data_IF_387673878436
#
_entry.id   IF_387673878436
#
_cell.length_a   1.000
_cell.length_b   1.000
_cell.length_c   1.000
_cell.angle_alpha   90.00
_cell.angle_beta   90.00
_cell.angle_gamma   90.00
#
_symmetry.space_group_name_H-M   'P 1'
#
loop_
_entity.id
_entity.type
_entity.pdbx_description
1 polymer ?
#
# COMPACT_ATOMS: atom_id res chain seq x y z
N UNK A 1 0.02 12.45 -23.05
CA UNK A 1 -0.61 12.23 -21.53
C UNK A 1 -0.39 13.77 -21.20
N UNK A 2 0.04 14.74 -21.10
CA UNK A 2 0.32 16.05 -20.84
C UNK A 2 -0.90 17.10 -21.63
N UNK A 3 -1.15 16.65 -22.74
CA UNK A 3 -2.56 17.48 -23.12
C UNK A 3 -3.40 16.71 -22.37
N UNK A 4 -3.66 15.62 -21.95
CA UNK A 4 -5.07 14.90 -21.31
C UNK A 4 -5.08 15.94 -19.64
N UNK A 5 -3.68 15.82 -18.85
CA UNK A 5 -3.62 16.54 -17.77
C UNK A 5 -4.19 17.74 -17.53
N UNK A 6 -3.55 18.31 -18.87
CA UNK A 6 -4.31 19.94 -19.01
C UNK A 6 -5.75 19.90 -19.55
N UNK A 7 -6.18 18.91 -20.47
CA UNK A 7 -7.45 18.77 -19.93
C UNK A 7 -8.46 18.60 -19.05
N UNK A 8 -7.91 17.76 -18.35
CA UNK A 8 -8.52 16.94 -17.06
C UNK A 8 -8.37 18.60 -16.43
N UNK A 9 -7.10 19.02 -16.05
CA UNK A 9 -6.94 20.30 -15.36
C UNK A 9 -8.09 21.37 -15.35
N UNK A 10 -9.07 21.71 -16.15
CA UNK A 10 -10.03 22.57 -16.30
C UNK A 10 -11.07 22.23 -15.96
N UNK A 11 -11.45 21.23 -15.26
CA UNK A 11 -12.23 20.77 -14.03
C UNK A 11 -12.28 21.06 -13.06
N UNK A 12 -10.76 21.54 -12.56
CA UNK A 12 -10.64 21.69 -10.87
C UNK A 12 -10.90 23.55 -11.09
N UNK A 13 -11.56 23.67 -10.07
CA UNK A 13 -11.62 24.82 -10.00
C UNK A 13 -11.50 25.83 -9.00
N UNK A 14 -10.54 25.23 -8.14
CA UNK A 14 -9.44 25.75 -7.64
C UNK A 14 -8.09 25.13 -7.48
N UNK A 15 -7.47 26.16 -8.63
CA UNK A 15 -5.63 25.69 -8.89
C UNK A 15 -4.94 27.12 -8.19
N UNK A 16 -3.65 26.58 -8.12
CA UNK A 16 -3.02 26.76 -7.21
C UNK A 16 -1.92 27.70 -8.63
N UNK A 17 -2.21 27.00 -9.50
CA UNK A 17 -1.28 27.48 -11.30
C UNK A 17 -2.32 27.36 -11.87
N UNK A 18 -2.50 28.41 -13.03
CA UNK A 18 -3.20 28.69 -14.08
C UNK A 18 -2.41 28.01 -14.94
N UNK A 19 -0.83 28.25 -15.74
CA UNK A 19 -0.53 27.72 -16.55
C UNK A 19 -0.61 26.47 -17.01
N UNK A 20 -0.87 25.90 -18.25
CA UNK A 20 -0.69 24.21 -18.52
C UNK A 20 1.01 23.82 -18.53
N UNK A 21 0.63 22.53 -17.84
CA UNK A 21 2.05 21.65 -17.88
C UNK A 21 2.80 21.62 -19.26
N UNK A 22 4.33 21.80 -19.60
CA UNK A 22 4.43 21.38 -20.60
C UNK A 22 5.74 19.58 -20.48
N UNK A 23 5.16 19.07 -22.03
CA UNK A 23 6.13 18.25 -22.21
C UNK A 23 7.69 18.51 -21.77
N UNK A 24 8.55 17.81 -21.10
CA UNK A 24 9.97 17.84 -21.42
C UNK A 24 10.29 16.50 -22.27
N UNK A 25 9.60 15.77 -22.98
CA UNK A 25 9.82 14.16 -24.06
C UNK A 25 9.61 14.65 -24.93
N UNK A 26 10.10 14.26 -26.12
CA UNK A 26 9.65 14.19 -27.80
C UNK A 26 8.96 12.71 -27.99
N UNK A 27 8.70 12.20 -26.94
CA UNK A 27 7.90 10.86 -27.74
C UNK A 27 6.57 11.12 -26.92
N UNK A 28 5.56 11.11 -27.54
CA UNK A 28 3.95 10.95 -27.76
C UNK A 28 3.52 9.53 -26.74
N UNK A 29 3.08 10.26 -25.23
CA UNK A 29 2.57 8.61 -24.71
C UNK A 29 1.32 8.56 -25.01
N UNK A 30 0.25 7.50 -25.01
CA UNK A 30 -0.67 6.73 -25.27
C UNK A 30 -1.74 6.98 -24.32
N UNK A 31 -2.80 7.37 -23.89
CA UNK A 31 -3.97 7.86 -23.26
C UNK A 31 -5.28 7.17 -23.99
N UNK A 32 -5.70 6.14 -23.02
CA UNK A 32 -6.86 5.10 -23.10
C UNK A 32 -7.79 5.21 -22.13
N UNK A 33 -9.02 6.11 -22.33
CA UNK A 33 -10.11 5.72 -21.41
C UNK A 33 -11.49 4.47 -22.03
N UNK A 34 -11.26 3.72 -20.80
CA UNK A 34 -11.95 2.61 -21.25
C UNK A 34 -13.50 2.66 -20.35
N UNK A 35 -14.15 2.84 -20.67
CA UNK A 35 -15.50 2.89 -20.21
C UNK A 35 -16.23 1.52 -19.99
N UNK A 36 -17.05 1.46 -18.91
CA UNK A 36 -17.53 0.23 -18.22
C UNK A 36 -18.75 0.34 -17.89
N UNK A 37 -19.70 -0.34 -17.62
CA UNK A 37 -21.03 0.15 -17.52
C UNK A 37 -20.83 -0.15 -15.99
N UNK A 38 -22.03 0.73 -15.22
CA UNK A 38 -21.99 0.54 -13.81
C UNK A 38 -22.67 -0.70 -12.87
N UNK A 39 -23.90 -1.15 -13.87
CA UNK A 39 -24.53 -2.57 -13.69
C UNK A 39 -25.15 -2.69 -15.02
N UNK A 40 -25.05 -4.61 -15.19
CA UNK A 40 -25.81 -5.05 -16.38
C UNK A 40 -26.91 -6.04 -15.55
N UNK A 41 -27.93 -6.32 -15.57
CA UNK A 41 -29.50 -6.91 -15.43
C UNK A 41 -28.90 -6.97 -13.63
N UNK A 42 -29.39 -5.39 -13.28
CA UNK A 42 -29.02 -5.01 -11.72
C UNK A 42 -27.45 -5.78 -11.00
N UNK A 43 -26.49 -6.49 -11.95
CA UNK A 43 -25.40 -6.90 -11.06
C UNK A 43 -24.20 -6.00 -11.30
N UNK A 44 -23.96 -5.47 -10.30
CA UNK A 44 -22.78 -4.43 -10.08
C UNK A 44 -21.16 -5.07 -10.89
N UNK A 45 -21.35 -4.23 -12.11
CA UNK A 45 -19.82 -4.69 -13.15
C UNK A 45 -18.67 -4.35 -11.95
N UNK A 46 -17.39 -4.99 -11.69
CA UNK A 46 -16.23 -5.04 -11.03
C UNK A 46 -14.81 -4.87 -12.69
N UNK A 47 -14.30 -3.77 -12.72
CA UNK A 47 -13.17 -3.52 -13.37
C UNK A 47 -11.74 -4.43 -13.31
N UNK A 48 -11.68 -5.00 -12.21
CA UNK A 48 -10.89 -5.73 -11.73
C UNK A 48 -10.11 -6.49 -12.82
N UNK A 49 -11.09 -7.84 -13.44
CA UNK A 49 -10.56 -8.16 -14.63
C UNK A 49 -9.67 -7.69 -15.52
N UNK A 50 -10.81 -6.47 -16.05
CA UNK A 50 -9.86 -5.67 -17.69
C UNK A 50 -9.01 -5.37 -16.91
N UNK A 51 -8.43 -4.66 -16.41
CA UNK A 51 -6.86 -4.66 -15.48
C UNK A 51 -6.15 -5.37 -15.37
N UNK A 52 -6.31 -6.82 -14.85
CA UNK A 52 -5.55 -7.89 -15.14
C UNK A 52 -5.19 -7.70 -16.46
N UNK A 53 -6.10 -8.18 -17.14
CA UNK A 53 -5.70 -8.10 -18.74
C UNK A 53 -5.26 -7.15 -19.24
N UNK A 54 -5.60 -6.19 -19.51
CA UNK A 54 -4.08 -4.83 -19.55
C UNK A 54 -2.58 -5.05 -18.73
N UNK A 55 -2.62 -5.26 -17.69
CA UNK A 55 -1.36 -5.96 -17.19
C UNK A 55 -0.54 -6.82 -17.93
N UNK A 56 -1.51 -7.87 -17.98
CA UNK A 56 -0.75 -9.47 -18.82
C UNK A 56 -0.65 -9.24 -20.30
N UNK A 57 -1.42 -8.13 -20.97
CA UNK A 57 -0.73 -7.76 -22.02
C UNK A 57 0.53 -6.67 -21.94
N UNK A 58 0.69 -5.98 -21.27
CA UNK A 58 1.58 -5.00 -21.17
C UNK A 58 3.09 -6.13 -20.99
N UNK A 59 2.82 -7.05 -19.90
CA UNK A 59 3.72 -8.38 -19.75
C UNK A 59 4.06 -8.74 -21.00
N UNK A 60 2.82 -9.59 -21.56
CA UNK A 60 3.15 -10.17 -22.77
C UNK A 60 3.96 -9.35 -23.89
N UNK A 61 3.90 -8.39 -24.29
CA UNK A 61 4.38 -7.21 -25.32
C UNK A 61 5.69 -6.91 -24.66
N UNK A 62 6.19 -7.35 -23.49
CA UNK A 62 7.35 -6.78 -22.83
C UNK A 62 8.52 -8.36 -22.84
N UNK A 63 8.10 -9.89 -23.25
CA UNK A 63 8.63 -10.68 -22.81
C UNK A 63 9.09 -10.72 -24.47
N UNK A 64 10.90 -11.00 -24.27
CA UNK A 64 12.04 -10.86 -24.67
C UNK A 64 11.25 -12.19 -26.07
N UNK A 65 11.24 -11.37 -28.06
CA UNK A 65 11.50 -12.35 -28.48
C UNK A 65 12.83 -12.72 -28.95
N UNK A 66 13.38 -13.73 -28.79
CA UNK A 66 13.57 -14.69 -29.02
C UNK A 66 15.20 -14.48 -29.70
N UNK A 67 16.03 -13.26 -29.40
CA UNK A 67 17.10 -13.08 -29.87
C UNK A 67 18.18 -12.87 -28.76
N UNK A 68 19.49 -13.01 -28.89
CA UNK A 68 20.62 -12.20 -27.77
C UNK A 68 20.50 -11.26 -27.57
N UNK A 69 20.19 -10.38 -28.26
CA UNK A 69 19.98 -8.72 -28.09
C UNK A 69 19.08 -8.27 -26.83
N UNK A 70 19.02 -9.45 -25.95
CA UNK A 70 17.70 -9.52 -24.84
C UNK A 70 17.95 -8.74 -23.72
N UNK A 71 19.47 -8.59 -23.16
CA UNK A 71 20.26 -8.07 -22.07
C UNK A 71 20.42 -6.17 -21.50
N UNK A 72 19.94 -5.73 -22.63
CA UNK A 72 19.65 -4.34 -22.64
C UNK A 72 18.05 -4.13 -22.83
N UNK A 73 17.09 -4.42 -22.44
CA UNK A 73 15.85 -3.77 -22.68
C UNK A 73 15.41 -3.44 -20.92
N UNK A 74 15.39 -2.15 -20.53
CA UNK A 74 15.32 -1.57 -19.55
C UNK A 74 13.73 -2.14 -19.28
N UNK A 75 13.42 -3.01 -18.58
CA UNK A 75 12.03 -3.76 -17.86
C UNK A 75 11.14 -2.29 -17.30
N UNK A 76 10.32 -1.95 -17.97
CA UNK A 76 9.07 -0.80 -17.99
C UNK A 76 8.39 -0.77 -16.44
N UNK A 77 8.24 0.15 -15.93
CA UNK A 77 7.00 -0.15 -14.28
C UNK A 77 6.15 0.29 -14.80
N UNK A 78 4.90 -0.95 -14.21
CA UNK A 78 3.40 -0.60 -14.63
C UNK A 78 3.10 -0.46 -13.12
N UNK A 79 1.96 0.74 -12.80
CA UNK A 79 1.54 0.99 -11.67
C UNK A 79 0.18 0.98 -11.44
N UNK A 80 -0.99 0.38 -10.65
CA UNK A 80 -1.90 0.10 -10.97
C UNK A 80 -2.38 1.33 -9.48
N UNK A 81 -3.33 1.99 -10.00
CA UNK A 81 -3.30 3.18 -9.33
C UNK A 81 -4.98 3.05 -9.04
N UNK A 82 -5.66 2.90 -7.44
CA UNK A 82 -6.90 3.11 -7.37
C UNK A 82 -7.26 3.73 -6.42
N UNK A 83 -8.45 4.03 -6.19
CA UNK A 83 -9.33 5.18 -5.39
C UNK A 83 -8.82 4.90 -3.93
N UNK A 84 -9.19 3.67 -3.29
CA UNK A 84 -9.25 3.25 -1.88
C UNK A 84 -8.05 2.32 -1.55
N UNK A 85 -7.52 1.99 -0.69
CA UNK A 85 -7.01 0.50 -0.01
C UNK A 85 -7.58 -0.75 -0.40
N UNK A 86 -8.86 -0.90 -0.16
CA UNK A 86 -9.42 -1.70 -0.55
C UNK A 86 -9.51 -2.32 -2.15
N UNK A 87 -9.44 -1.67 -2.35
CA UNK A 87 -9.69 -1.97 -4.22
C UNK A 87 -7.86 -2.45 -4.71
N UNK A 88 -7.06 -1.48 -4.11
CA UNK A 88 -5.81 -2.17 -4.44
C UNK A 88 -5.32 -3.48 -3.34
N UNK A 89 -5.77 -3.41 -2.60
CA UNK A 89 -5.89 -5.06 -1.30
C UNK A 89 -6.22 -6.01 -2.45
N UNK A 90 -7.44 -6.25 -3.23
CA UNK A 90 -8.41 -6.71 -3.99
C UNK A 90 -7.19 -7.00 -5.11
N UNK A 91 -7.21 -5.77 -5.91
CA UNK A 91 -6.05 -6.01 -7.27
C UNK A 91 -4.89 -6.74 -6.90
N UNK A 92 -4.10 -6.35 -5.90
CA UNK A 92 -2.88 -7.39 -5.47
C UNK A 92 -3.28 -8.40 -5.34
N UNK A 93 -4.36 -8.95 -4.55
CA UNK A 93 -4.72 -10.27 -4.55
C UNK A 93 -4.67 -11.04 -5.83
N UNK A 94 -5.65 -10.02 -6.77
CA UNK A 94 -6.27 -10.80 -8.04
C UNK A 94 -4.60 -11.29 -8.64
N UNK A 95 -3.75 -10.33 -8.77
CA UNK A 95 -2.35 -10.56 -9.63
C UNK A 95 -1.77 -12.08 -8.80
N UNK A 96 -1.54 -11.35 -7.77
CA UNK A 96 -0.99 -12.81 -7.17
C UNK A 96 -1.80 -14.17 -7.08
N UNK A 97 -3.29 -14.60 -7.50
CA UNK A 97 -3.58 -15.56 -8.11
C UNK A 97 -3.44 -15.95 -8.82
N UNK A 98 -2.87 -15.12 -10.00
CA UNK A 98 -2.15 -15.26 -11.42
C UNK A 98 -1.27 -15.04 -11.91
N UNK A 99 -0.35 -15.44 -10.34
CA UNK A 99 0.84 -15.80 -10.59
C UNK A 99 1.95 -14.16 -10.54
N UNK A 100 1.23 -13.29 -11.09
CA UNK A 100 2.14 -12.24 -11.12
C UNK A 100 2.28 -11.25 -9.63
N UNK A 101 4.07 -11.31 -9.47
CA UNK A 101 4.38 -10.54 -8.20
C UNK A 101 4.11 -9.06 -8.95
N UNK A 102 3.43 -8.39 -7.71
CA UNK A 102 3.04 -7.06 -7.61
C UNK A 102 3.87 -6.87 -5.91
N UNK A 103 3.70 -5.62 -6.47
CA UNK A 103 3.97 -4.53 -4.48
C UNK A 103 3.13 -3.99 -3.87
N UNK A 104 2.63 -3.76 -3.40
CA UNK A 104 1.73 -3.14 -2.61
C UNK A 104 1.89 -2.23 -1.78
N UNK A 105 1.92 -0.31 -2.26
CA UNK A 105 2.22 0.79 -1.44
C UNK A 105 1.65 0.23 0.14
N UNK A 106 2.34 0.03 1.06
CA UNK A 106 1.80 -0.10 2.15
C UNK A 106 1.31 0.99 2.91
N UNK A 107 0.47 0.95 4.02
CA UNK A 107 0.25 1.93 4.88
C UNK A 107 -0.42 1.73 6.32
N UNK A 108 0.13 2.45 7.04
CA UNK A 108 -0.58 1.98 8.27
C UNK A 108 -1.69 2.55 8.69
N UNK A 109 -2.34 3.06 8.24
CA UNK A 109 -3.33 4.00 8.47
C UNK A 109 -3.74 4.90 9.46
N UNK A 110 -2.67 6.04 9.62
CA UNK A 110 -3.05 6.66 10.49
C UNK A 110 -1.81 6.53 11.52
N UNK A 111 -0.98 5.37 11.70
CA UNK A 111 -0.03 4.91 12.91
C UNK A 111 1.21 5.59 12.14
N UNK A 112 2.05 5.81 12.78
CA UNK A 112 3.45 6.76 12.46
C UNK A 112 4.03 5.75 12.22
N UNK A 113 5.05 5.54 11.55
CA UNK A 113 6.52 4.29 11.07
C UNK A 113 7.13 4.29 12.20
N UNK A 114 7.18 5.09 13.56
CA UNK A 114 8.06 5.18 14.63
C UNK A 114 6.96 3.99 15.37
N UNK A 115 5.53 3.40 15.28
CA UNK A 115 5.00 2.69 16.09
C UNK A 115 5.25 1.31 16.06
N UNK A 116 6.00 0.84 14.65
CA UNK A 116 6.85 -0.41 14.28
C UNK A 116 7.71 -0.91 15.32
N UNK A 117 7.43 -2.42 15.82
CA UNK A 117 7.74 -3.14 16.99
C UNK A 117 9.21 -3.30 16.63
N UNK A 118 9.68 -3.64 15.13
CA UNK A 118 11.12 -2.95 15.23
C UNK A 118 11.97 -1.67 14.87
N UNK A 119 10.89 -0.86 15.22
CA UNK A 119 12.05 0.90 14.92
C UNK A 119 11.68 0.58 16.42
N UNK A 120 10.22 0.20 17.51
CA UNK A 120 10.61 0.82 18.63
C UNK A 120 12.16 -0.56 19.44
N UNK A 121 12.54 -1.32 18.85
CA UNK A 121 13.09 -2.30 19.49
C UNK A 121 14.99 -1.19 19.39
N UNK A 122 15.04 -0.91 17.71
CA UNK A 122 15.67 -0.16 17.52
C UNK A 122 16.29 1.02 18.12
N UNK A 123 15.61 1.73 18.16
CA UNK A 123 15.56 2.96 19.07
C UNK A 123 15.87 2.90 20.39
N UNK A 124 14.81 1.86 21.24
CA UNK A 124 15.01 1.31 22.33
C UNK A 124 16.65 0.99 22.07
N UNK A 125 17.62 0.29 21.92
CA UNK A 125 18.42 0.46 22.17
C UNK A 125 19.47 1.46 21.93
N UNK A 126 19.54 1.79 20.57
CA UNK A 126 20.00 3.51 20.76
C UNK A 126 19.99 4.32 21.75
N UNK A 127 19.08 3.97 22.80
CA UNK A 127 18.69 4.92 23.97
C UNK A 127 19.66 4.28 25.09
N UNK A 128 19.17 3.74 25.34
CA UNK A 128 20.29 2.32 25.89
C UNK A 128 22.24 3.13 26.02
N UNK A 129 22.55 2.84 24.28
CA UNK A 129 23.81 3.07 24.48
C UNK A 129 24.48 4.25 24.77
N UNK A 130 23.40 5.18 24.45
CA UNK A 130 23.51 6.64 23.99
C UNK A 130 23.29 7.58 25.77
N UNK A 131 22.62 6.56 26.57
CA UNK A 131 22.39 6.99 27.81
C UNK A 131 23.97 6.16 28.83
N UNK A 132 24.25 5.12 28.46
CA UNK A 132 25.60 4.71 29.01
C UNK A 132 26.58 5.05 28.42
N UNK A 133 26.89 5.97 27.04
CA UNK A 133 27.86 6.50 26.54
C UNK A 133 27.80 8.29 27.38
N UNK A 134 26.48 8.82 27.90
CA UNK A 134 26.20 9.92 28.36
C UNK A 134 26.75 10.88 27.57
N UNK A 135 26.34 10.78 26.13
CA UNK A 135 26.75 11.56 25.05
C UNK A 135 25.25 11.37 24.20
N UNK A 136 24.72 12.99 23.69
CA UNK A 136 23.71 12.76 22.84
C UNK A 136 24.08 12.22 21.13
N UNK A 137 25.70 11.86 21.10
CA UNK A 137 25.94 11.37 19.67
C UNK A 137 26.20 10.09 19.71
N UNK A 138 25.27 9.63 19.04
CA UNK A 138 25.38 8.20 18.73
C UNK A 138 26.61 7.72 17.93
N UNK A 139 27.58 6.88 18.60
CA UNK A 139 28.67 6.24 17.78
C UNK A 139 28.51 5.12 17.15
N UNK A 140 29.29 4.87 16.01
CA UNK A 140 29.50 3.86 15.33
C UNK A 140 29.31 2.71 16.08
N UNK A 141 30.05 2.42 17.02
CA UNK A 141 29.81 0.80 17.79
C UNK A 141 28.66 0.78 18.44
N UNK A 142 28.06 2.00 18.57
CA UNK A 142 26.34 1.97 19.18
C UNK A 142 25.38 1.88 17.95
N UNK A 143 25.38 2.51 16.98
CA UNK A 143 25.24 1.91 15.79
C UNK A 143 24.71 0.55 15.36
N UNK A 144 25.72 0.25 15.35
CA UNK A 144 26.79 -1.30 14.35
C UNK A 144 25.31 -1.96 15.37
N UNK A 145 25.70 -1.93 16.76
CA UNK A 145 25.31 -2.90 17.85
C UNK A 145 23.93 -3.08 18.18
N UNK A 146 23.60 -1.95 18.01
CA UNK A 146 21.64 -1.64 18.08
C UNK A 146 21.09 -2.16 16.82
N UNK A 147 21.29 -2.29 15.40
CA UNK A 147 21.57 -2.48 13.75
C UNK A 147 21.39 -4.23 14.31
N UNK A 148 22.47 -5.01 14.43
CA UNK A 148 23.05 -6.51 14.81
C UNK A 148 21.73 -6.86 15.44
N UNK A 149 21.62 -6.27 16.76
CA UNK A 149 20.97 -7.14 17.57
C UNK A 149 19.14 -6.92 17.36
N UNK A 150 19.23 -6.09 16.46
CA UNK A 150 17.17 -5.75 15.76
C UNK A 150 17.42 -6.58 14.81
N UNK A 151 18.49 -6.85 13.13
CA UNK A 151 18.32 -7.60 12.81
C UNK A 151 17.99 -9.28 13.09
N UNK A 152 18.98 -9.81 13.76
CA UNK A 152 19.15 -10.54 14.88
C UNK A 152 17.17 -11.22 15.45
N UNK A 153 17.06 -10.11 16.14
CA UNK A 153 15.75 -10.18 17.07
C UNK A 153 14.62 -10.33 15.78
N UNK A 154 14.52 -10.10 14.87
CA UNK A 154 13.79 -9.37 13.78
C UNK A 154 14.00 -9.99 12.66
N UNK A 155 14.83 -11.23 12.68
CA UNK A 155 15.53 -12.29 11.26
C UNK A 155 14.19 -13.16 10.58
N UNK A 156 13.60 -12.67 9.36
CA UNK A 156 12.99 -13.08 8.52
C UNK A 156 11.15 -12.43 8.83
N UNK A 157 11.17 -10.87 9.42
CA UNK A 157 10.06 -9.82 9.68
C UNK A 157 10.16 -9.77 8.33
N UNK A 158 8.76 -9.42 8.00
CA UNK A 158 8.57 -8.73 6.89
C UNK A 158 8.55 -6.76 6.71
N UNK A 159 8.81 -6.66 7.97
CA UNK A 159 8.79 -5.18 8.15
C UNK A 159 10.23 -4.87 8.27
N UNK A 160 11.02 -5.71 8.64
CA UNK A 160 12.52 -5.38 8.74
C UNK A 160 12.96 -4.35 7.56
N UNK A 161 12.80 -4.91 6.33
CA UNK A 161 13.41 -3.98 5.08
C UNK A 161 13.06 -2.80 5.23
N UNK A 162 11.35 -2.21 5.25
CA UNK A 162 11.68 -0.87 5.82
C UNK A 162 12.05 -0.03 6.76
N UNK A 163 12.63 -0.67 8.03
CA UNK A 163 13.25 -0.13 9.35
C UNK A 163 14.89 0.12 8.27
N UNK A 164 15.60 -1.48 7.67
CA UNK A 164 16.94 -1.15 6.84
C UNK A 164 17.11 -0.38 6.03
N UNK A 165 16.28 0.16 5.11
CA UNK A 165 16.06 1.37 3.98
C UNK A 165 15.96 2.51 5.16
N UNK A 166 15.15 2.92 5.68
CA UNK A 166 15.07 4.12 6.88
C UNK A 166 16.76 4.38 7.26
N UNK A 167 17.15 3.39 7.77
CA UNK A 167 18.54 3.51 8.26
C UNK A 167 19.43 4.11 6.88
N UNK A 168 19.48 3.12 6.26
CA UNK A 168 19.76 3.65 4.60
C UNK A 168 20.46 5.41 4.49
N UNK A 169 18.68 5.48 4.65
CA UNK A 169 17.94 7.00 4.55
C UNK A 169 19.02 8.02 5.27
N UNK A 170 18.99 7.78 6.51
CA UNK A 170 19.00 8.28 7.64
C UNK A 170 20.83 8.54 7.38
N UNK A 171 21.67 7.55 7.29
CA UNK A 171 23.63 7.59 7.29
C UNK A 171 24.00 8.27 6.33
N UNK A 172 22.63 8.39 4.88
CA UNK A 172 22.99 9.15 4.02
C UNK A 172 23.02 10.34 3.92
N UNK A 173 21.78 11.34 5.25
CA UNK A 173 21.59 12.30 5.26
C UNK A 173 22.50 13.20 5.95
N UNK A 174 22.91 12.12 7.23
CA UNK A 174 23.70 12.69 8.46
C UNK A 174 24.97 12.25 8.91
N UNK A 175 25.97 12.95 8.37
CA UNK A 175 27.34 12.80 8.83
C UNK A 175 27.37 12.61 9.99
N UNK A 176 26.83 12.86 11.24
CA UNK A 176 26.76 13.11 12.79
C UNK A 176 25.83 12.75 12.95
N UNK A 177 25.41 11.36 13.97
CA UNK A 177 24.25 10.63 14.05
C UNK A 177 23.81 11.36 15.55
N UNK A 178 23.05 12.26 15.58
CA UNK A 178 22.41 12.66 17.19
C UNK A 178 20.98 11.90 16.57
N UNK A 179 20.70 11.72 18.26
CA UNK A 179 19.55 10.73 18.86
C UNK A 179 18.47 11.80 18.39
N UNK A 180 18.49 12.79 18.67
CA UNK A 180 17.47 13.31 18.40
C UNK A 180 17.11 14.00 17.44
N UNK A 181 17.57 13.96 16.13
CA UNK A 181 17.51 13.84 15.12
C UNK A 181 17.07 12.45 14.27
N UNK A 182 17.59 11.46 15.12
CA UNK A 182 17.08 10.06 14.68
C UNK A 182 15.70 10.17 15.02
N UNK A 183 15.20 10.18 16.06
CA UNK A 183 13.60 10.59 16.59
C UNK A 183 13.32 10.85 15.93
N UNK A 184 13.52 12.16 15.67
CA UNK A 184 12.07 13.01 14.88
C UNK A 184 12.18 12.30 13.41
N UNK A 185 13.33 12.13 12.72
CA UNK A 185 13.77 11.46 11.57
C UNK A 185 12.40 9.96 11.59
N UNK A 186 12.46 9.21 12.74
CA UNK A 186 11.51 8.07 12.38
C UNK A 186 10.42 8.64 12.84
N UNK A 187 9.86 9.42 13.67
CA UNK A 187 8.46 9.65 14.32
C UNK A 187 8.31 11.04 12.73
N UNK A 188 8.39 11.31 11.48
CA UNK A 188 7.77 12.30 10.47
C UNK A 188 7.75 10.88 9.69
N UNK A 189 8.75 10.11 9.37
CA UNK A 189 8.36 9.49 8.48
C UNK A 189 7.21 8.25 8.33
N UNK A 190 6.66 7.78 6.80
CA UNK A 190 5.90 6.81 6.89
C UNK A 190 6.64 5.64 6.68
N UNK A 191 5.97 4.52 6.25
CA UNK A 191 6.26 2.94 5.94
C UNK A 191 6.36 3.58 4.70
N UNK A 192 5.78 4.22 3.54
CA UNK A 192 5.26 4.65 1.93
C UNK A 192 6.63 5.18 1.88
N UNK A 193 7.79 5.91 2.80
CA UNK A 193 9.06 6.11 2.80
C UNK A 193 9.72 5.35 2.11
N UNK A 194 10.14 4.16 2.38
CA UNK A 194 10.53 3.27 2.18
C UNK A 194 10.34 1.93 1.94
N UNK A 195 9.14 2.33 0.71
CA UNK A 195 9.44 0.99 -0.11
C UNK A 195 9.90 1.54 -1.09
N UNK A 196 10.91 0.26 -1.29
CA UNK A 196 11.20 0.04 -2.76
C UNK A 196 10.37 -0.64 -3.56
N UNK A 197 10.85 0.77 -5.13
CA UNK A 197 10.20 0.38 -6.05
C UNK A 197 11.53 0.32 -7.46
N UNK A 198 11.19 -0.69 -7.10
CA UNK A 198 12.77 -1.48 -8.84
C UNK A 198 12.29 -0.89 -10.17
N UNK A 199 13.05 -1.01 -10.90
CA UNK A 199 12.76 -0.61 -12.43
C UNK A 199 11.73 -1.41 -13.37
N UNK A 200 11.52 -3.00 -12.44
CA UNK A 200 10.44 -3.80 -13.21
C UNK A 200 9.29 -4.11 -12.20
N UNK A 201 9.17 -3.77 -11.51
CA UNK A 201 8.00 -3.78 -10.52
C UNK A 201 6.53 -3.18 -10.94
N UNK A 202 5.70 -4.22 -10.63
CA UNK A 202 4.35 -4.06 -10.64
C UNK A 202 3.76 -3.33 -9.17
N UNK A 203 3.49 -2.33 -9.63
CA UNK A 203 2.76 -1.69 -7.97
C UNK A 203 1.77 -1.48 -8.46
N UNK A 204 0.94 -1.42 -7.34
CA UNK A 204 -0.27 -1.13 -6.59
C UNK A 204 -0.05 -0.40 -5.70
N UNK A 205 -1.17 0.42 -5.74
CA UNK A 205 -1.59 1.58 -4.84
C UNK A 205 -2.65 2.58 -4.75
N UNK A 206 -2.65 3.28 -3.81
CA UNK A 206 -4.07 4.54 -4.18
C UNK A 206 -3.16 5.87 -4.80
N UNK A 207 -4.18 6.42 -5.61
CA UNK A 207 -4.14 7.50 -6.18
C UNK A 207 -2.89 8.63 -5.51
N UNK A 208 -3.37 8.69 -4.06
CA UNK A 208 -2.83 9.47 -3.20
C UNK A 208 -1.56 9.13 -2.77
N UNK A 209 -1.10 7.40 -2.36
CA UNK A 209 0.34 7.51 -2.38
C UNK A 209 1.48 7.23 -3.52
N UNK A 210 0.98 7.76 -4.80
CA UNK A 210 1.74 7.37 -5.99
C UNK A 210 2.17 9.10 -6.34
N UNK A 211 1.58 10.00 -5.20
CA UNK A 211 2.63 11.11 -5.63
C UNK A 211 3.62 11.06 -5.27
N UNK A 212 4.81 11.60 -5.93
CA UNK A 212 6.07 11.82 -6.15
C UNK A 212 6.77 10.14 -6.84
N UNK A 213 6.03 9.82 -7.46
CA UNK A 213 6.92 8.88 -7.81
C UNK A 213 5.95 8.96 -9.42
N UNK A 214 6.86 8.33 -10.56
CA UNK A 214 6.63 8.12 -11.81
C UNK A 214 6.67 6.50 -12.36
N UNK A 215 5.50 6.47 -13.10
CA UNK A 215 5.69 4.58 -14.19
C UNK A 215 6.17 5.01 -15.26
N UNK A 216 6.42 4.42 -16.06
CA UNK A 216 6.56 3.98 -17.43
C UNK A 216 4.81 3.36 -17.81
N UNK A 217 4.02 2.95 -17.52
CA UNK A 217 2.47 2.34 -17.16
C UNK A 217 1.87 2.68 -16.43
N UNK A 218 0.71 3.54 -16.70
CA UNK A 218 -0.43 3.55 -15.16
C UNK A 218 -1.85 3.40 -15.55
N UNK A 219 -2.24 2.20 -15.06
CA UNK A 219 -3.60 1.73 -15.00
C UNK A 219 -4.36 2.69 -13.38
N UNK A 220 -5.45 3.11 -14.33
CA UNK A 220 -6.13 3.93 -12.99
C UNK A 220 -7.46 3.23 -13.09
N UNK A 221 -7.54 2.58 -11.99
CA UNK A 221 -9.07 2.01 -11.82
C UNK A 221 -9.89 3.32 -11.13
N UNK A 222 -10.68 4.04 -11.86
CA UNK A 222 -11.75 4.94 -11.36
C UNK A 222 -13.40 4.64 -11.10
N UNK A 223 -13.95 4.40 -9.71
CA UNK A 223 -15.31 3.52 -9.73
C UNK A 223 -16.04 4.96 -9.28
N UNK A 224 -17.05 5.35 -9.82
CA UNK A 224 -18.06 6.49 -9.25
C UNK A 224 -18.25 7.44 -7.94
N UNK A 225 -17.43 8.62 -8.37
CA UNK A 225 -18.45 9.75 -8.08
C UNK A 225 -19.16 10.63 -9.43
N UNK A 226 -20.88 10.52 -9.41
CA UNK A 226 -20.89 11.39 -10.04
C UNK A 226 -20.82 13.02 -10.43
N UNK A 227 -20.31 13.36 -8.87
CA UNK A 227 -20.52 14.78 -8.44
C UNK A 227 -18.99 14.40 -7.80
N UNK A 228 -17.50 14.81 -8.22
CA UNK A 228 -16.72 14.52 -7.59
C UNK A 228 -16.24 16.12 -6.53
N UNK A 229 -15.61 16.03 -5.72
CA UNK A 229 -15.08 17.32 -4.89
C UNK A 229 -14.03 17.48 -5.39
N UNK A 230 -13.34 18.92 -5.31
CA UNK A 230 -12.24 19.54 -6.07
C UNK A 230 -10.84 18.34 -5.21
N UNK A 231 -11.17 18.45 -4.48
CA UNK A 231 -9.69 17.75 -3.40
C UNK A 231 -9.81 15.98 -4.44
N UNK A 232 -10.74 15.47 -5.02
CA UNK A 232 -11.18 14.23 -5.54
C UNK A 232 -10.62 14.45 -7.01
N UNK A 233 -10.83 15.80 -7.65
CA UNK A 233 -9.98 15.83 -9.28
C UNK A 233 -9.05 16.32 -9.11
N UNK A 234 -7.99 16.84 -8.14
CA UNK A 234 -7.05 17.25 -7.79
C UNK A 234 -6.33 15.37 -7.42
N UNK A 235 -6.80 14.72 -7.16
CA UNK A 235 -5.94 13.15 -7.00
C UNK A 235 -5.98 12.68 -8.38
N UNK A 236 -6.98 12.77 -8.95
CA UNK A 236 -7.02 12.43 -10.32
C UNK A 236 -6.10 12.36 -11.47
N UNK A 237 -6.21 14.29 -11.52
CA UNK A 237 -5.09 15.01 -11.94
C UNK A 237 -3.70 14.10 -11.51
N UNK A 238 -3.40 14.17 -10.04
CA UNK A 238 -2.32 13.38 -9.84
C UNK A 238 -2.15 12.13 -10.27
N UNK A 239 -3.00 11.39 -10.59
CA UNK A 239 -2.94 9.70 -11.28
C UNK A 239 -2.32 9.92 -12.90
N UNK A 240 -2.88 11.06 -13.20
CA UNK A 240 -2.72 11.13 -14.62
C UNK A 240 -1.36 11.41 -14.85
N UNK A 241 -0.42 12.36 -14.24
CA UNK A 241 0.50 13.08 -14.41
C UNK A 241 1.51 12.05 -13.70
N UNK A 242 1.14 10.89 -13.44
CA UNK A 242 2.28 9.48 -12.77
C UNK A 242 2.54 9.11 -13.81
N UNK A 243 2.04 9.03 -14.80
CA UNK A 243 2.33 8.24 -16.47
C UNK A 243 3.41 8.66 -17.23
N UNK A 244 4.54 7.85 -18.19
CA UNK A 244 5.35 8.42 -18.55
C UNK A 244 4.95 7.97 -20.27
N UNK A 245 4.63 6.84 -20.54
CA UNK A 245 4.20 5.89 -22.15
C UNK A 245 2.75 6.01 -22.11
N UNK A 246 2.34 5.82 -21.32
CA UNK A 246 0.55 5.08 -21.19
C UNK A 246 -0.14 5.09 -19.95
N UNK A 247 -1.21 5.71 -20.18
CA UNK A 247 -2.36 5.99 -18.95
C UNK A 247 -3.15 5.08 -19.56
N UNK A 248 -4.02 4.08 -18.81
CA UNK A 248 -5.22 3.90 -19.13
C UNK A 248 -6.10 4.03 -18.17
N UNK A 249 -7.56 4.31 -17.88
CA UNK A 249 -8.13 4.60 -17.48
C UNK A 249 -9.21 4.05 -17.44
N UNK A 250 -9.64 3.11 -16.47
CA UNK A 250 -11.21 2.21 -16.66
C UNK A 250 -11.57 2.72 -15.37
N UNK A 251 -12.92 3.12 -16.23
CA UNK A 251 -14.11 4.25 -15.48
C UNK A 251 -15.49 3.61 -16.05
N UNK A 252 -16.13 4.00 -14.85
CA UNK A 252 -17.66 4.08 -14.90
C UNK A 252 -18.67 5.55 -14.74
N UNK A 253 -17.81 6.06 -14.52
CA UNK A 253 -17.81 7.63 -14.79
C UNK A 253 -17.73 8.30 -16.13
N UNK A 254 -18.79 9.48 -16.42
CA UNK A 254 -18.72 10.49 -17.52
C UNK A 254 -17.68 11.52 -17.19
N UNK A 255 -16.43 11.57 -15.79
CA UNK A 255 -15.83 12.53 -15.87
C UNK A 255 -14.85 12.75 -16.45
N UNK A 256 -14.11 11.53 -17.19
CA UNK A 256 -13.00 11.33 -18.56
C UNK A 256 -13.18 11.59 -20.25
N UNK A 257 -14.93 12.11 -20.45
CA UNK A 257 -15.25 12.23 -21.43
C UNK A 257 -14.91 13.21 -22.04
N UNK A 258 -14.53 14.46 -21.50
CA UNK A 258 -13.60 15.74 -22.14
C UNK A 258 -12.31 15.65 -22.34
N UNK A 259 -11.76 14.48 -22.00
CA UNK A 259 -10.41 14.08 -22.56
C UNK A 259 -10.21 13.79 -23.92
N UNK A 260 -10.30 14.64 -24.48
CA UNK A 260 -10.08 14.61 -26.41
C UNK A 260 -8.56 14.57 -26.81
N UNK A 261 -8.07 14.09 -26.15
CA UNK A 261 -6.71 13.81 -26.92
C UNK A 261 -6.52 12.10 -26.43
N UNK A 262 -8.07 11.95 -25.88
CA UNK A 262 -7.62 10.24 -25.05
C UNK A 262 -8.39 9.35 -26.20
N UNK A 263 -7.91 8.06 -26.35
CA UNK A 263 -8.39 6.89 -27.29
C UNK A 263 -9.73 6.52 -26.85
N UNK A 264 -11.03 7.01 -27.07
CA UNK A 264 -12.26 6.29 -26.10
C UNK A 264 -13.09 5.11 -26.77
N UNK A 265 -12.53 4.23 -25.51
CA UNK A 265 -13.25 2.64 -25.54
C UNK A 265 -14.44 2.73 -24.58
N UNK A 266 -15.26 1.48 -25.27
CA UNK A 266 -15.93 0.97 -24.46
C UNK A 266 -16.06 -0.32 -24.58
N UNK A 267 -16.40 -1.03 -23.28
CA UNK A 267 -16.43 -2.13 -23.35
C UNK A 267 -17.62 -2.51 -22.06
N UNK A 268 -18.49 -3.27 -22.69
CA UNK A 268 -19.70 -3.51 -22.75
C UNK A 268 -19.59 -4.93 -21.31
N UNK A 269 -19.33 -5.87 -21.44
CA UNK A 269 -19.22 -6.54 -20.52
C UNK A 269 -19.14 -6.86 -19.09
N UNK A 270 -20.24 -8.30 -18.65
CA UNK A 270 -20.07 -7.98 -17.53
C UNK A 270 -18.80 -8.82 -16.56
N UNK A 271 -18.45 -7.73 -15.62
CA UNK A 271 -17.04 -8.64 -14.83
C UNK A 271 -17.99 -8.63 -12.90
N UNK A 272 -17.72 -10.17 -12.95
CA UNK A 272 -17.84 -10.20 -11.51
C UNK A 272 -16.64 -10.15 -10.59
N UNK A 273 -16.82 -9.89 -9.01
CA UNK A 273 -16.26 -9.82 -8.29
C UNK A 273 -15.02 -10.99 -8.17
N UNK A 274 -13.51 -10.50 -7.77
CA UNK A 274 -12.80 -11.66 -8.24
C UNK A 274 -13.15 -12.94 -6.89
N UNK A 275 -12.70 -14.25 -7.16
CA UNK A 275 -13.16 -14.76 -6.17
C UNK A 275 -12.14 -15.22 -5.04
N UNK A 276 -10.98 -14.71 -5.25
CA UNK A 276 -10.04 -14.40 -4.02
C UNK A 276 -9.99 -12.67 -3.96
N UNK A 277 -10.18 -12.37 -2.49
CA UNK A 277 -10.11 -10.82 -1.73
C UNK A 277 -9.20 -11.07 -0.75
N UNK A 278 -8.06 -9.83 -0.38
CA UNK A 278 -7.82 -9.71 0.77
C UNK A 278 -8.12 -8.46 1.37
N UNK A 279 -8.46 -8.50 2.76
CA UNK A 279 -8.10 -7.45 3.81
C UNK A 279 -7.70 -7.08 4.67
N UNK A 280 -7.21 -5.68 4.56
CA UNK A 280 -6.15 -5.32 5.61
C UNK A 280 -6.80 -4.68 6.54
N UNK A 281 -6.24 -4.59 8.02
CA UNK A 281 -6.55 -4.63 8.45
C UNK A 281 -5.87 -3.65 9.97
N UNK A 282 -6.79 -2.44 10.32
CA UNK A 282 -6.27 -1.15 10.41
C UNK A 282 -6.45 -1.38 11.93
N UNK A 283 -5.70 -0.57 12.59
CA UNK A 283 -5.87 -0.64 14.66
C UNK A 283 -7.20 -0.33 14.73
N UNK A 284 -7.96 0.15 13.65
CA UNK A 284 -9.61 0.48 14.09
C UNK A 284 -10.79 -0.79 13.82
N UNK A 285 -9.75 -1.92 13.48
CA UNK A 285 -10.68 -2.75 12.41
C UNK A 285 -10.74 -4.08 13.91
N UNK A 286 -9.73 -3.85 15.18
CA UNK A 286 -9.15 -4.30 16.09
C UNK A 286 -9.84 -3.90 17.41
N UNK A 287 -10.62 -4.63 18.27
CA UNK A 287 -10.18 -4.67 19.36
C UNK A 287 -9.11 -4.24 20.20
N UNK A 288 -8.88 -2.75 20.41
CA UNK A 288 -7.45 -2.26 21.21
C UNK A 288 -7.52 -3.29 22.67
N UNK A 289 -8.64 -3.06 22.93
CA UNK A 289 -8.64 -3.38 24.43
C UNK A 289 -8.05 -4.95 24.89
N UNK A 290 -8.64 -5.93 24.24
CA UNK A 290 -8.43 -7.05 24.09
C UNK A 290 -6.94 -7.31 24.16
N UNK A 291 -5.75 -6.52 23.23
CA UNK A 291 -4.67 -7.59 22.60
C UNK A 291 -3.53 -6.68 24.09
N UNK A 292 -4.21 -5.86 25.41
CA UNK A 292 -3.44 -5.24 26.63
C UNK A 292 -2.72 -6.86 27.03
N UNK A 293 -3.50 -7.41 27.48
CA UNK A 293 -2.62 -9.13 28.31
C UNK A 293 -1.79 -9.82 27.54
N UNK A 294 -2.25 -9.68 26.58
CA UNK A 294 -1.35 -10.63 25.46
C UNK A 294 -0.02 -9.92 24.81
N UNK A 295 0.38 -8.72 25.29
CA UNK A 295 1.41 -8.19 24.72
C UNK A 295 2.95 -9.33 24.81
N UNK A 296 3.11 -9.77 25.35
CA UNK A 296 4.06 -10.23 25.97
C UNK A 296 4.34 -11.14 25.00
N UNK A 297 2.98 -11.97 24.25
CA UNK A 297 2.77 -12.66 23.28
C UNK A 297 3.10 -12.43 21.69
N UNK A 298 2.59 -11.57 21.81
CA UNK A 298 2.50 -10.39 20.52
C UNK A 298 3.68 -9.83 20.32
N UNK A 299 4.75 -9.44 21.82
CA UNK A 299 5.92 -9.08 20.78
C UNK A 299 7.01 -10.11 20.92
N UNK A 300 6.60 -11.26 21.24
CA UNK A 300 7.49 -12.55 20.52
C UNK A 300 6.91 -12.47 18.80
N UNK A 301 6.20 -12.49 18.36
CA UNK A 301 5.72 -12.47 16.68
C UNK A 301 6.66 -11.71 16.21
N UNK A 302 6.61 -11.95 14.19
CA UNK A 302 6.99 -11.43 13.59
C UNK A 302 6.29 -10.80 12.33
N UNK A 303 6.22 -9.93 11.90
CA UNK A 303 5.33 -8.85 10.49
C UNK A 303 5.60 -10.34 9.61
N UNK A 304 4.51 -11.08 8.80
CA UNK A 304 5.01 -12.12 7.86
C UNK A 304 4.39 -13.26 8.45
N UNK A 305 4.27 -13.56 9.77
CA UNK A 305 3.73 -14.83 10.34
C UNK A 305 2.53 -14.99 9.99
N UNK A 306 2.53 -16.70 10.11
CA UNK A 306 0.52 -17.00 9.97
C UNK A 306 -0.13 -16.77 11.05
N UNK A 307 -1.18 -16.55 11.02
CA UNK A 307 -2.10 -16.71 12.09
C UNK A 307 -3.45 -16.97 11.87
N UNK A 308 -4.25 -17.84 12.89
CA UNK A 308 -5.26 -18.77 12.56
C UNK A 308 -6.23 -17.62 12.82
N UNK A 309 -7.48 -18.17 12.42
CA UNK A 309 -8.78 -17.16 12.41
C UNK A 309 -9.81 -17.99 12.90
N UNK A 310 -10.46 -17.92 13.88
CA UNK A 310 -11.75 -18.11 14.10
C UNK A 310 -12.72 -17.51 15.15
N UNK A 311 -13.87 -17.62 14.56
CA UNK A 311 -14.78 -16.82 15.60
C UNK A 311 -14.70 -15.06 15.54
N UNK A 312 -14.03 -14.57 14.86
CA UNK A 312 -13.35 -13.17 15.08
C UNK A 312 -12.20 -13.05 15.63
N UNK A 313 -11.48 -14.10 16.16
CA UNK A 313 -10.38 -13.74 17.04
C UNK A 313 -8.85 -14.64 16.24
N UNK A 314 -8.00 -13.91 16.09
CA UNK A 314 -6.92 -14.18 16.21
C UNK A 314 -5.75 -15.31 16.75
N UNK A 315 -4.94 -16.35 16.56
CA UNK A 315 -4.39 -16.95 17.68
C UNK A 315 -3.66 -17.43 16.63
N UNK A 316 -2.09 -17.47 17.71
CA UNK A 316 -1.17 -18.04 17.31
C UNK A 316 -1.20 -19.93 17.39
N UNK A 317 -0.78 -20.29 16.01
CA UNK A 317 -0.95 -21.93 15.40
C UNK A 317 -0.89 -22.82 16.48
N UNK A 318 0.75 -22.19 16.97
CA UNK A 318 1.27 -23.36 18.02
C UNK A 318 1.03 -23.35 19.35
N UNK A 319 0.44 -22.27 19.75
CA UNK A 319 -0.05 -22.09 21.33
C UNK A 319 -1.71 -21.62 21.28
N UNK A 320 -2.33 -21.89 20.53
CA UNK A 320 -4.13 -21.07 20.42
C UNK A 320 -3.86 -20.28 21.39
N UNK A 321 -3.11 -19.33 21.89
CA UNK A 321 -3.69 -17.97 22.40
C UNK A 321 -4.16 -17.37 21.68
N UNK A 322 -5.38 -16.56 21.75
CA UNK A 322 -5.44 -15.95 20.78
C UNK A 322 -4.69 -14.11 21.37
N UNK A 323 -4.69 -13.65 20.69
CA UNK A 323 -3.58 -12.20 20.34
C UNK A 323 -4.61 -11.28 19.90
N UNK A 324 -5.62 -11.44 19.45
CA UNK A 324 -5.94 -9.93 18.47
C UNK A 324 -7.71 -10.95 18.88
N UNK A 325 -8.59 -9.59 18.56
CA UNK A 325 -10.12 -9.69 18.15
C UNK A 325 -10.56 -8.58 17.42
N UNK A 326 -11.49 -9.13 16.38
CA UNK A 326 -12.24 -7.98 15.24
C UNK A 326 -12.85 -6.73 16.10
N UNK A 327 -12.75 -5.68 15.76
CA UNK A 327 -13.74 -4.86 16.50
C UNK A 327 -14.99 -4.98 15.63
N UNK A 328 -16.28 -4.94 16.86
CA UNK A 328 -17.55 -4.93 15.75
C UNK A 328 -18.04 -4.78 14.72
N UNK A 329 -17.47 -3.14 14.68
CA UNK A 329 -17.43 -2.47 12.59
C UNK A 329 -17.05 -3.92 12.07
N UNK A 330 -16.04 -4.33 12.31
CA UNK A 330 -15.15 -4.98 11.11
C UNK A 330 -15.84 -6.22 11.00
N UNK A 331 -15.97 -7.30 12.19
CA UNK A 331 -16.98 -8.08 12.42
C UNK A 331 -18.39 -8.04 11.33
N UNK A 332 -19.29 -6.73 11.49
CA UNK A 332 -20.17 -6.17 10.69
C UNK A 332 -19.66 -6.38 9.14
N UNK A 333 -18.40 -5.81 8.88
CA UNK A 333 -18.24 -5.43 7.21
C UNK A 333 -17.93 -7.11 6.86
N UNK A 334 -16.88 -8.01 7.82
CA UNK A 334 -16.99 -9.42 6.91
C UNK A 334 -17.84 -10.14 7.31
N UNK A 335 -19.08 -10.03 7.85
CA UNK A 335 -20.49 -10.59 7.73
C UNK A 335 -21.06 -10.37 5.96
N UNK A 336 -20.45 -9.09 5.78
CA UNK A 336 -21.28 -8.68 4.19
C UNK A 336 -20.54 -9.44 3.36
N UNK A 337 -19.05 -9.63 3.45
CA UNK A 337 -18.34 -10.53 2.72
C UNK A 337 -18.90 -11.95 2.54
N UNK A 338 -19.10 -12.46 4.13
CA UNK A 338 -19.37 -14.02 4.45
C UNK A 338 -21.16 -13.90 3.20
N UNK A 339 -21.57 -13.08 3.62
CA UNK A 339 -23.12 -13.24 2.78
C UNK A 339 -22.89 -13.69 1.37
N UNK A 340 -21.74 -12.83 0.67
CA UNK A 340 -21.29 -13.19 -0.72
C UNK A 340 -20.80 -14.47 -0.95
N UNK A 341 -20.62 -14.94 -0.06
CA UNK A 341 -20.16 -16.42 -0.16
C UNK A 341 -18.69 -16.56 0.15
N UNK A 342 -17.77 -15.58 0.65
CA UNK A 342 -16.73 -15.80 1.03
C UNK A 342 -16.27 -16.53 2.24
N UNK A 343 -15.21 -16.54 2.44
CA UNK A 343 -14.77 -17.42 3.92
C UNK A 343 -13.29 -17.21 4.00
N UNK A 344 -13.18 -16.74 5.75
CA UNK A 344 -11.49 -16.53 5.53
C UNK A 344 -10.59 -17.44 5.49
N UNK A 345 -9.49 -17.80 4.44
CA UNK A 345 -9.03 -18.59 4.41
C UNK A 345 -7.29 -18.71 4.94
N UNK A 346 -7.05 -18.00 5.05
CA UNK A 346 -6.03 -17.20 5.95
C UNK A 346 -5.89 -16.05 6.32
N UNK A 347 -4.68 -15.86 7.44
CA UNK A 347 -4.40 -15.20 8.09
C UNK A 347 -2.83 -14.53 8.11
N UNK A 348 -2.36 -12.96 7.93
CA UNK A 348 -0.90 -13.38 8.69
C UNK A 348 -0.47 -12.02 9.36
N UNK A 349 0.36 -11.79 9.92
CA UNK A 349 0.79 -9.99 10.66
C UNK A 349 1.26 -9.98 9.56
N UNK A 350 0.51 -8.59 9.09
CA UNK A 350 1.23 -7.12 8.39
C UNK A 350 2.58 -6.66 9.33
N UNK A 351 1.69 -6.64 10.15
CA UNK A 351 2.67 -5.31 11.31
C UNK A 351 2.30 -5.36 12.86
N UNK A 352 3.43 -5.11 13.43
CA UNK A 352 2.93 -5.20 14.99
C UNK A 352 3.39 -4.21 14.98
N UNK A 353 2.65 -3.39 15.98
CA UNK A 353 2.49 -1.43 16.53
C UNK A 353 2.48 -1.65 17.70
N UNK A 354 3.61 -0.35 18.23
CA UNK A 354 3.12 -0.11 19.82
C UNK A 354 1.58 0.66 19.41
N UNK A 355 0.70 0.97 20.89
CA UNK A 355 -0.66 1.44 20.52
C UNK A 355 -0.77 2.24 21.92
N UNK A 356 -1.26 3.47 21.67
CA UNK A 356 -1.45 3.65 23.14
C UNK A 356 -3.02 5.20 22.59
N UNK A 357 -3.77 5.11 23.27
CA UNK A 357 -5.21 5.96 22.86
C UNK A 357 -4.56 7.09 22.97
N UNK A 358 -5.18 8.41 22.33
CA UNK A 358 -4.55 9.91 22.27
C UNK A 358 -4.97 10.25 23.42
N UNK A 359 -6.08 10.14 24.12
CA UNK A 359 -6.69 10.70 25.52
C UNK A 359 -6.09 9.89 27.00
N UNK A 360 -4.79 9.23 26.62
CA UNK A 360 -4.66 8.34 27.59
C UNK A 360 -3.99 8.59 28.36
N UNK A 361 -3.77 8.67 29.90
CA UNK A 361 -2.67 9.42 30.99
C UNK A 361 -1.25 9.28 30.40
N UNK A 362 -0.19 9.72 30.98
CA UNK A 362 1.39 9.83 30.67
C UNK A 362 1.66 8.83 30.83
N UNK A 363 1.30 8.21 31.98
CA UNK A 363 1.44 7.14 33.42
C UNK A 363 0.64 5.78 32.41
N UNK A 364 -0.10 5.75 31.77
CA UNK A 364 -0.54 4.41 31.09
C UNK A 364 0.68 3.96 29.43
N UNK A 365 1.08 2.82 29.92
CA UNK A 365 1.33 1.45 29.74
C UNK A 365 0.85 1.24 27.84
N UNK A 366 2.10 1.66 27.26
CA UNK A 366 1.79 1.19 25.64
C UNK A 366 1.40 -0.19 25.37
N UNK A 367 0.31 -0.60 24.80
CA UNK A 367 -0.02 -1.89 24.64
C UNK A 367 0.93 -2.12 23.16
N UNK A 368 1.10 -3.80 22.36
CA UNK A 368 1.20 -4.30 21.63
C UNK A 368 -0.09 -4.54 20.66
N UNK A 369 0.00 -4.11 19.67
CA UNK A 369 -1.56 -4.38 18.89
C UNK A 369 -0.83 -5.30 17.67
N UNK A 370 -1.59 -6.17 16.96
CA UNK A 370 -1.05 -6.82 15.72
C UNK A 370 -2.32 -6.17 14.69
N UNK A 371 -1.48 -6.03 13.54
CA UNK A 371 -2.32 -5.33 12.43
C UNK A 371 -2.67 -6.69 11.06
N UNK A 372 -3.15 -7.69 10.73
CA UNK A 372 -3.24 -8.56 9.98
C UNK A 372 -3.80 -8.40 8.58
N UNK A 373 -3.39 -9.06 7.76
CA UNK A 373 -3.97 -9.27 6.66
C UNK A 373 -4.95 -10.81 6.32
N UNK A 374 -5.84 -10.36 5.59
CA UNK A 374 -6.59 -11.91 5.89
C UNK A 374 -6.91 -11.63 4.20
N UNK A 375 -6.86 -13.05 3.92
CA UNK A 375 -7.08 -13.55 2.71
C UNK A 375 -8.62 -14.42 2.62
N UNK A 376 -9.46 -14.24 1.89
CA UNK A 376 -10.68 -14.75 2.00
C UNK A 376 -11.03 -15.05 0.43
N UNK A 377 -11.89 -16.42 0.38
CA UNK A 377 -11.90 -17.11 -1.02
C UNK A 377 -13.90 -17.18 -1.25
N UNK A 378 -14.38 -17.09 -2.32
CA UNK A 378 -15.48 -17.05 -2.42
C UNK A 378 -15.61 -19.13 -2.72
N UNK A 379 -16.99 -19.74 -1.67
CA UNK A 379 -17.03 -21.22 -2.05
C UNK A 379 -17.42 -21.30 -3.53
N UNK A 380 -17.27 -22.02 -4.47
CA UNK A 380 -17.46 -22.03 -6.27
C UNK A 380 -19.05 -23.19 -5.18
#
# INVERSE_FOLDING_TARGET
>A
IVDAANDFARNIRQRMKSDPIISMSQEDGEVKIVKHPYQIQEKRVYMYQPILEEVMRLLGNNAPKGTDEALDKKSETISILTQTNEEAVIMLALLHSHGIKAKLVQSMDGLRFWNLAEVRYFLKKIDQGVKEAKSPIISDEIWDAAKQQTFQKYANSQALPYLHRSLQVFEQTNRAKYYSDLREFMFESSVEDFCEISKSDIVVSTIHKAKGHEFDHVLMLVTHPEHPTDEKLRQYYVGITRAKHTLAIHTNSNLFDTLHSAQHLHDAQGYDEPNEIMLQLSHRDINLGFSKPHKKAILSLRSGMPLSYHDHYFYIPSTSIDIAQLSIKMTEKLAKWESKGYKVTAARIRFIVAWKPKEAPRDEKESAIVLADLVMKRSR
#
